data_IF_939009922467
#
_entry.id   IF_939009922467
#
_cell.length_a   1.000
_cell.length_b   1.000
_cell.length_c   1.000
_cell.angle_alpha   90.00
_cell.angle_beta   90.00
_cell.angle_gamma   90.00
#
_symmetry.space_group_name_H-M   'P 1'
#
loop_
_entity.id
_entity.type
_entity.pdbx_description
1 polymer ?
#
# COMPACT_ATOMS: atom_id res chain seq x y z
N UNK A 1 15.06 0.79 -10.62
CA UNK A 1 13.52 1.35 -10.72
C UNK A 1 14.10 2.68 -9.85
N UNK A 2 14.99 3.22 -9.36
CA UNK A 2 15.13 4.58 -8.82
C UNK A 2 15.15 5.42 -9.17
N UNK A 3 13.93 6.39 -9.74
CA UNK A 3 13.53 6.67 -10.57
C UNK A 3 13.57 8.30 -9.99
N UNK A 4 13.13 8.29 -8.88
CA UNK A 4 13.48 9.48 -8.13
C UNK A 4 13.61 9.25 -6.53
N UNK A 5 14.91 9.84 -5.81
CA UNK A 5 15.36 9.55 -4.39
C UNK A 5 15.02 10.59 -3.45
N UNK A 6 14.12 12.16 -3.80
CA UNK A 6 13.46 12.81 -2.85
C UNK A 6 11.79 12.43 -2.55
N UNK A 7 11.19 12.34 -1.60
CA UNK A 7 10.12 12.49 -1.15
C UNK A 7 9.28 13.52 -2.38
N UNK A 8 8.32 12.97 -3.20
CA UNK A 8 7.44 13.75 -3.96
C UNK A 8 6.09 13.72 -3.54
N UNK A 9 5.44 14.89 -3.96
CA UNK A 9 4.06 15.14 -3.11
C UNK A 9 2.77 15.62 -4.41
N UNK A 10 1.59 14.41 -4.10
CA UNK A 10 0.97 14.55 -5.57
C UNK A 10 -0.66 14.60 -4.92
N UNK A 11 -1.49 15.86 -5.29
CA UNK A 11 -2.66 16.06 -5.12
C UNK A 11 -3.24 14.67 -5.83
N UNK A 12 -4.05 13.82 -4.79
CA UNK A 12 -4.89 12.78 -5.57
C UNK A 12 -5.90 13.44 -6.18
N UNK A 13 -6.13 12.96 -7.97
CA UNK A 13 -7.19 13.86 -8.36
C UNK A 13 -8.55 13.07 -7.68
N UNK A 14 -9.68 14.14 -8.08
CA UNK A 14 -11.10 13.93 -7.71
C UNK A 14 -11.73 12.19 -8.52
N UNK A 15 -11.23 11.76 -9.99
CA UNK A 15 -11.58 10.77 -10.52
C UNK A 15 -10.95 9.59 -9.81
N UNK A 16 -9.60 9.55 -9.32
CA UNK A 16 -9.34 7.99 -8.96
C UNK A 16 -9.94 8.16 -7.06
N UNK A 17 -9.89 9.56 -6.53
CA UNK A 17 -10.98 9.20 -5.28
C UNK A 17 -12.33 8.53 -5.37
N UNK A 18 -12.71 8.90 -6.58
CA UNK A 18 -14.30 8.16 -6.89
C UNK A 18 -14.12 6.77 -6.99
N UNK A 19 -12.82 6.47 -7.94
CA UNK A 19 -12.55 4.94 -8.22
C UNK A 19 -12.05 4.41 -7.33
N UNK A 20 -11.79 4.66 -6.08
CA UNK A 20 -11.09 3.99 -5.13
C UNK A 20 -12.30 3.80 -4.17
N UNK A 21 -13.26 4.98 -3.97
CA UNK A 21 -14.55 4.43 -3.33
C UNK A 21 -15.25 3.65 -3.66
N UNK A 22 -15.49 3.32 -4.96
CA UNK A 22 -16.50 2.23 -5.92
C UNK A 22 -16.02 1.15 -5.82
N UNK A 23 -14.30 0.84 -5.95
CA UNK A 23 -14.02 -0.59 -5.26
C UNK A 23 -14.27 -0.73 -4.44
N UNK A 24 -13.54 -0.09 -2.70
CA UNK A 24 -14.00 -0.16 -1.92
C UNK A 24 -15.00 -0.69 -1.02
N UNK A 25 -16.53 -0.27 -1.68
CA UNK A 25 -17.65 -0.37 -1.70
C UNK A 25 -17.62 -1.50 -2.15
N UNK A 26 -17.61 -1.99 -3.25
CA UNK A 26 -17.62 -3.04 -3.87
C UNK A 26 -16.89 -4.71 -3.74
N UNK A 27 -15.87 -4.24 -2.82
CA UNK A 27 -15.06 -5.27 -1.89
C UNK A 27 -15.95 -5.87 -1.09
N UNK A 28 -16.34 -5.03 0.07
CA UNK A 28 -17.25 -5.08 1.18
C UNK A 28 -18.63 -5.98 0.53
N UNK A 29 -19.33 -5.48 -0.58
CA UNK A 29 -20.33 -5.83 -0.77
C UNK A 29 -20.13 -7.37 -1.73
N UNK A 30 -18.94 -8.11 -1.59
CA UNK A 30 -18.37 -9.05 -2.71
C UNK A 30 -17.82 -10.31 -1.81
N UNK A 31 -17.05 -9.79 -0.23
CA UNK A 31 -16.04 -10.65 0.09
C UNK A 31 -16.64 -11.21 1.50
N UNK A 32 -16.75 -12.25 1.62
CA UNK A 32 -17.32 -12.61 3.08
C UNK A 32 -16.27 -12.86 4.15
N UNK A 33 -16.14 -12.25 4.84
CA UNK A 33 -14.88 -11.10 5.64
C UNK A 33 -15.15 -12.47 7.66
N UNK A 34 -16.72 -13.25 7.47
CA UNK A 34 -16.73 -14.02 7.94
C UNK A 34 -15.47 -14.76 8.71
N UNK A 35 -14.33 -15.25 7.90
CA UNK A 35 -13.41 -16.21 7.91
C UNK A 35 -12.64 -15.47 9.45
N UNK A 36 -12.35 -13.88 9.38
CA UNK A 36 -11.06 -13.78 9.65
C UNK A 36 -11.51 -12.40 11.20
N UNK A 37 -12.46 -12.43 11.32
CA UNK A 37 -12.88 -11.61 12.66
C UNK A 37 -12.62 -10.29 12.47
N UNK A 38 -12.89 -9.70 11.64
CA UNK A 38 -13.15 -8.54 11.23
C UNK A 38 -14.50 -7.88 11.23
N UNK A 39 -15.07 -7.73 12.21
CA UNK A 39 -16.56 -7.53 12.32
C UNK A 39 -16.63 -5.78 11.67
N UNK A 40 -15.48 -5.12 11.87
CA UNK A 40 -15.58 -3.65 11.85
C UNK A 40 -15.85 -3.15 9.66
N UNK A 41 -16.80 -3.67 9.07
CA UNK A 41 -16.87 -3.71 7.47
C UNK A 41 -16.84 -2.08 7.16
N UNK A 42 -16.58 -0.68 8.18
CA UNK A 42 -16.11 0.70 7.90
C UNK A 42 -14.78 0.30 7.52
N UNK A 43 -13.91 -0.25 8.63
CA UNK A 43 -12.40 -0.26 8.79
C UNK A 43 -11.90 -1.00 7.18
N UNK A 44 -12.40 -2.01 7.21
CA UNK A 44 -12.18 -2.64 5.68
C UNK A 44 -12.54 -2.10 4.45
N UNK A 45 -13.62 -1.15 4.47
CA UNK A 45 -13.71 -0.32 3.25
C UNK A 45 -12.64 0.46 3.09
N UNK A 46 -12.29 1.46 4.21
CA UNK A 46 -11.45 2.34 4.51
C UNK A 46 -10.38 2.20 4.00
N UNK A 47 -9.62 0.78 4.30
CA UNK A 47 -8.50 0.13 4.68
C UNK A 47 -8.13 -0.16 2.64
N UNK A 48 -9.56 -0.40 2.14
CA UNK A 48 -8.99 -0.88 0.41
C UNK A 48 -9.00 0.74 0.13
N UNK A 49 -10.22 1.54 0.29
CA UNK A 49 -9.88 2.75 -0.01
C UNK A 49 -8.53 3.29 -0.42
N UNK A 50 -7.87 3.64 1.14
CA UNK A 50 -6.61 4.19 1.22
C UNK A 50 -5.55 3.52 0.21
N UNK A 51 -5.54 1.92 0.46
CA UNK A 51 -4.42 1.19 -0.58
C UNK A 51 -4.88 1.85 -1.70
N UNK A 52 -5.84 2.04 -2.75
CA UNK A 52 -6.00 2.51 -3.84
C UNK A 52 -5.74 3.56 -4.16
N UNK A 53 -5.83 4.46 -3.22
CA UNK A 53 -5.41 5.95 -3.20
C UNK A 53 -3.76 6.17 -3.39
N UNK A 54 -3.56 4.92 -2.62
CA UNK A 54 -1.87 5.26 -2.88
C UNK A 54 -1.09 4.80 -3.71
N UNK A 55 -2.22 3.63 -4.91
CA UNK A 55 -1.74 3.23 -5.65
C UNK A 55 -1.75 4.01 -7.02
N UNK A 56 -2.87 4.82 -6.92
CA UNK A 56 -3.32 6.19 -7.59
C UNK A 56 -2.01 7.49 -8.17
N UNK A 57 -1.67 7.59 -6.68
CA UNK A 57 -0.74 8.24 -6.33
C UNK A 57 0.87 8.05 -6.77
N UNK A 58 1.14 6.99 -6.81
CA UNK A 58 2.53 6.36 -6.74
C UNK A 58 2.44 6.43 -8.61
N UNK A 59 1.22 5.92 -9.46
CA UNK A 59 1.17 5.78 -10.67
C UNK A 59 1.39 7.23 -11.04
N UNK A 60 0.52 7.89 -10.93
CA UNK A 60 0.77 9.47 -10.88
C UNK A 60 2.09 9.80 -10.94
N UNK A 61 3.08 9.94 -9.99
CA UNK A 61 4.32 10.26 -10.12
C UNK A 61 5.14 9.48 -11.04
N UNK A 62 5.14 8.48 -11.58
CA UNK A 62 5.75 7.48 -12.21
C UNK A 62 5.69 8.47 -13.44
N UNK A 63 4.21 8.49 -14.45
CA UNK A 63 3.42 8.92 -15.28
C UNK A 63 4.10 10.37 -15.55
N UNK A 64 3.80 11.24 -14.30
CA UNK A 64 4.72 12.63 -14.72
C UNK A 64 6.32 12.78 -14.66
N UNK A 65 6.81 11.24 -14.39
CA UNK A 65 8.60 11.05 -14.57
C UNK A 65 8.40 10.88 -16.00
N UNK A 66 7.75 10.32 -16.96
CA UNK A 66 7.39 10.03 -18.37
C UNK A 66 7.65 8.25 -18.17
N UNK A 67 6.98 7.92 -17.28
CA UNK A 67 7.38 6.16 -17.09
C UNK A 67 6.04 5.33 -17.62
N UNK A 68 5.90 4.37 -17.98
CA UNK A 68 4.60 3.83 -18.59
C UNK A 68 4.41 2.68 -17.60
N UNK A 69 3.08 3.44 -16.98
CA UNK A 69 2.54 2.68 -15.67
C UNK A 69 1.26 1.73 -16.19
N UNK A 70 1.36 0.40 -15.63
CA UNK A 70 0.10 -0.63 -15.35
C UNK A 70 -0.44 -0.64 -14.27
N UNK A 71 -1.69 -0.79 -13.84
CA UNK A 71 -2.36 -0.46 -12.41
C UNK A 71 -2.75 0.74 -12.52
N UNK A 72 -3.93 0.96 -11.60
CA UNK A 72 -4.17 0.15 -10.12
C UNK A 72 -4.87 -1.38 -10.81
N UNK A 73 -4.78 -2.29 -10.73
CA UNK A 73 -6.31 -3.39 -10.75
C UNK A 73 -7.39 -3.08 -9.88
N UNK A 74 -8.52 -2.80 -10.82
CA UNK A 74 -9.79 -2.61 -10.11
C UNK A 74 -10.55 -3.94 -9.75
N UNK A 75 -9.94 -4.91 -10.61
CA UNK A 75 -11.00 -5.92 -10.39
C UNK A 75 -10.81 -6.79 -8.71
N UNK A 76 -12.81 -7.59 -8.89
CA UNK A 76 -12.77 -7.78 -7.41
C UNK A 76 -12.41 -9.02 -7.79
N UNK A 77 -11.99 -10.19 -7.18
CA UNK A 77 -11.42 -11.55 -7.42
C UNK A 77 -12.62 -12.12 -6.13
N UNK A 78 -13.88 -12.99 -6.92
CA UNK A 78 -14.23 -13.51 -5.46
C UNK A 78 -13.71 -15.12 -5.39
N UNK A 79 -13.24 -15.17 -4.33
CA UNK A 79 -12.78 -16.60 -3.65
C UNK A 79 -11.21 -16.93 -4.08
N UNK A 80 -10.73 -17.76 -4.01
CA UNK A 80 -9.98 -18.71 -4.54
C UNK A 80 -8.71 -17.75 -5.66
N UNK A 81 -9.68 -17.16 -6.54
CA UNK A 81 -8.75 -15.74 -7.62
C UNK A 81 -8.23 -15.07 -7.35
N UNK A 82 -7.21 -14.99 -5.83
CA UNK A 82 -6.32 -13.59 -5.94
C UNK A 82 -5.62 -14.37 -6.36
N UNK A 83 -5.08 -13.09 -7.65
CA UNK A 83 -3.24 -13.31 -7.99
C UNK A 83 -3.01 -12.50 -7.02
N UNK A 84 -1.79 -12.90 -6.26
CA UNK A 84 -0.61 -11.91 -5.82
C UNK A 84 0.04 -10.96 -6.66
N UNK A 85 -1.05 -10.29 -7.79
CA UNK A 85 -0.18 -9.51 -8.75
C UNK A 85 0.59 -8.37 -7.83
N UNK A 86 1.35 -7.27 -8.71
CA UNK A 86 2.02 -6.30 -7.76
C UNK A 86 0.92 -5.57 -8.29
N UNK A 87 0.80 -4.59 -7.47
CA UNK A 87 -0.04 -3.11 -7.52
C UNK A 87 0.12 -2.86 -8.55
N UNK A 88 1.02 -2.17 -9.30
CA UNK A 88 1.69 -1.45 -10.27
C UNK A 88 2.63 -2.21 -11.27
N UNK A 89 2.44 -2.08 -12.35
CA UNK A 89 3.80 -2.34 -13.11
C UNK A 89 4.69 -0.72 -13.75
N UNK A 90 5.54 -0.25 -13.33
CA UNK A 90 6.51 0.67 -14.21
C UNK A 90 7.36 0.29 -14.75
N UNK A 91 7.49 0.17 -16.46
CA UNK A 91 8.37 -0.03 -17.54
C UNK A 91 8.57 -1.69 -16.93
N UNK A 92 7.27 -2.22 -17.14
CA UNK A 92 7.16 -4.04 -17.32
C UNK A 92 7.84 -4.34 -15.52
N UNK A 93 8.68 -3.58 -15.03
CA UNK A 93 9.06 -3.86 -13.55
C UNK A 93 7.63 -3.78 -12.52
N UNK A 94 7.24 -5.06 -11.90
CA UNK A 94 6.42 -5.02 -10.72
C UNK A 94 6.88 -4.40 -9.65
N UNK A 95 5.66 -3.24 -9.03
CA UNK A 95 5.84 -2.57 -8.08
C UNK A 95 4.90 -2.86 -7.11
N UNK A 96 5.34 -3.00 -5.78
CA UNK A 96 4.10 -2.74 -4.48
C UNK A 96 3.71 -1.59 -3.82
N UNK A 97 2.84 -1.48 -3.58
CA UNK A 97 2.44 -0.12 -2.95
C UNK A 97 2.32 -0.29 -1.29
N UNK A 98 2.55 0.42 -0.68
CA UNK A 98 1.86 0.60 1.19
C UNK A 98 1.87 1.79 1.10
N UNK A 99 0.36 1.74 1.68
CA UNK A 99 0.17 3.10 2.36
C UNK A 99 -0.57 3.34 3.47
N UNK A 100 -0.27 4.28 4.25
CA UNK A 100 -0.80 4.68 5.49
C UNK A 100 -0.88 6.26 5.25
N UNK A 101 -2.53 6.21 6.27
CA UNK A 101 -2.98 7.61 6.29
C UNK A 101 -1.95 8.49 7.34
N UNK A 102 -2.14 9.60 7.22
CA UNK A 102 -1.60 10.68 8.01
C UNK A 102 -1.66 11.15 10.07
N UNK A 103 -3.49 10.73 9.94
CA UNK A 103 -3.29 10.64 10.99
C UNK A 103 -3.08 9.16 11.82
N UNK A 104 -3.39 8.24 10.98
CA UNK A 104 -2.30 6.56 11.42
C UNK A 104 -1.17 6.54 11.79
N UNK A 105 -0.30 7.40 11.25
CA UNK A 105 0.95 7.54 11.27
C UNK A 105 1.39 8.51 12.58
N UNK A 106 0.68 9.34 13.10
CA UNK A 106 0.36 10.00 14.23
C UNK A 106 0.24 9.20 15.47
N UNK A 107 -0.77 8.52 15.12
CA UNK A 107 -0.94 7.62 16.48
C UNK A 107 0.32 6.18 16.43
N UNK A 108 0.49 5.92 15.88
CA UNK A 108 1.37 4.70 15.56
C UNK A 108 2.82 4.63 15.11
N UNK A 109 3.26 5.99 14.72
CA UNK A 109 4.61 6.36 14.25
C UNK A 109 4.33 5.98 12.70
N UNK A 110 4.96 6.51 11.97
CA UNK A 110 4.52 6.48 10.17
C UNK A 110 5.31 5.82 9.90
N UNK A 111 4.79 4.39 9.47
CA UNK A 111 5.29 2.81 9.60
C UNK A 111 4.38 2.25 8.40
N UNK A 112 5.01 1.44 7.49
CA UNK A 112 4.40 0.21 6.66
C UNK A 112 4.31 -1.09 7.26
N UNK A 113 3.41 -2.14 7.57
CA UNK A 113 3.62 -3.42 7.99
C UNK A 113 3.31 -4.37 6.74
N UNK A 114 4.02 -5.49 7.07
CA UNK A 114 3.70 -6.74 6.43
C UNK A 114 3.17 -8.32 6.72
N UNK A 115 2.86 -8.90 6.12
CA UNK A 115 2.40 -10.04 7.28
C UNK A 115 3.27 -11.11 7.52
N UNK A 116 3.68 -11.47 8.35
CA UNK A 116 4.91 -12.41 8.85
C UNK A 116 4.48 -13.78 9.88
N UNK A 117 2.89 -14.27 9.92
CA UNK A 117 2.41 -14.79 10.48
C UNK A 117 2.56 -16.10 9.85
N UNK A 118 1.97 -17.56 10.43
CA UNK A 118 2.58 -18.67 10.18
C UNK A 118 1.41 -18.89 9.41
N UNK A 119 0.23 -18.35 9.23
CA UNK A 119 -1.32 -18.58 8.51
C UNK A 119 -1.43 -18.16 7.02
N UNK A 120 -0.51 -16.36 7.57
CA UNK A 120 -0.76 -15.28 6.46
C UNK A 120 1.01 -15.01 6.32
N UNK A 121 1.62 -15.11 5.37
CA UNK A 121 2.59 -14.64 4.66
C UNK A 121 2.77 -13.21 3.81
N UNK A 122 3.05 -12.48 3.61
CA UNK A 122 3.62 -11.50 2.37
C UNK A 122 4.54 -12.23 1.51
N UNK A 123 4.03 -12.93 0.02
CA UNK A 123 4.96 -13.36 -0.46
C UNK A 123 6.28 -12.29 -0.69
N UNK A 124 6.59 -11.30 -1.11
CA UNK A 124 7.54 -10.54 -1.48
C UNK A 124 8.63 -9.86 -0.42
N UNK A 125 8.39 -10.97 1.28
CA UNK A 125 9.05 -10.68 2.29
C UNK A 125 10.51 -11.97 1.65
N UNK A 126 10.33 -12.84 0.91
CA UNK A 126 11.72 -13.41 0.23
C UNK A 126 11.54 -13.38 -0.99
N UNK A 127 11.42 -12.02 -1.65
CA UNK A 127 11.66 -11.68 -2.36
C UNK A 127 12.78 -10.28 -2.51
N UNK A 128 14.00 -10.80 -2.30
CA UNK A 128 14.81 -9.10 -1.92
C UNK A 128 14.93 -8.47 -3.03
N UNK A 129 15.20 -8.91 -4.44
CA UNK A 129 15.05 -7.96 -5.34
C UNK A 129 13.73 -7.05 -5.68
N UNK A 130 12.44 -7.54 -4.93
CA UNK A 130 10.84 -6.97 -5.48
C UNK A 130 11.21 -5.56 -4.82
N UNK A 131 10.72 -5.00 -5.32
CA UNK A 131 10.53 -3.54 -5.18
C UNK A 131 9.33 -2.71 -4.71
N UNK A 132 8.83 -2.29 -4.14
CA UNK A 132 7.98 -1.42 -2.87
C UNK A 132 7.98 0.41 -2.91
N UNK A 133 6.88 0.74 -2.73
CA UNK A 133 6.91 2.41 -2.61
C UNK A 133 5.81 2.18 -1.44
N UNK A 134 6.08 3.21 -0.35
CA UNK A 134 5.64 3.97 0.46
C UNK A 134 4.67 4.81 0.56
N UNK A 135 3.53 5.15 1.06
CA UNK A 135 3.18 6.41 0.78
C UNK A 135 2.34 6.80 2.35
N UNK A 136 2.35 8.39 2.74
CA UNK A 136 1.65 8.71 3.71
C UNK A 136 0.44 9.84 3.12
N UNK A 137 -0.79 9.42 3.07
CA UNK A 137 -1.84 9.91 3.11
C UNK A 137 -2.32 10.89 3.96
N UNK A 138 -2.35 11.90 3.14
CA UNK A 138 -3.46 13.10 4.38
C UNK A 138 -4.54 13.16 3.49
N UNK A 139 -5.93 13.02 4.00
CA UNK A 139 -7.30 12.48 3.81
C UNK A 139 -7.98 14.17 3.86
N UNK A 140 -7.23 14.60 4.43
CA UNK A 140 -8.34 16.00 4.81
C UNK A 140 -7.52 16.65 3.88
N UNK A 141 -6.54 16.70 2.94
CA UNK A 141 -6.02 17.80 1.88
C UNK A 141 -6.08 16.81 0.63
N UNK A 142 -6.41 15.35 1.22
CA UNK A 142 -6.38 14.81 -0.53
C UNK A 142 -5.15 14.43 -1.05
N UNK A 143 -4.03 14.80 -0.09
CA UNK A 143 -2.75 14.79 -0.12
C UNK A 143 -1.90 13.50 -0.24
N UNK A 144 -1.20 13.13 -1.07
CA UNK A 144 -0.04 11.87 -0.91
C UNK A 144 1.28 11.94 -0.76
N UNK A 145 1.88 11.98 -0.09
CA UNK A 145 3.78 12.20 0.17
C UNK A 145 4.17 10.13 -0.31
N UNK A 146 4.68 10.20 -1.45
CA UNK A 146 5.04 9.03 -2.19
C UNK A 146 7.17 9.26 -1.84
N UNK A 147 7.08 8.16 -1.16
CA UNK A 147 8.70 8.35 -0.89
C UNK A 147 9.01 7.53 -2.19
N UNK A 148 10.49 7.70 -2.00
CA UNK A 148 11.33 6.86 -2.93
C UNK A 148 11.20 5.43 -3.26
N UNK A 149 10.74 4.32 -4.35
CA UNK A 149 11.04 2.69 -4.63
C UNK A 149 12.29 2.36 -3.84
N UNK A 150 11.90 1.07 -3.02
CA UNK A 150 12.84 0.74 -2.73
C UNK A 150 12.93 -1.23 -3.08
N UNK A 151 13.90 -1.71 -2.60
CA UNK A 151 14.43 -2.69 -2.78
C UNK A 151 13.61 -3.82 -1.51
N UNK A 152 13.34 -4.34 -1.42
CA UNK A 152 12.84 -5.46 0.04
C UNK A 152 14.57 -5.22 0.61
N UNK A 153 15.55 -5.79 0.06
CA UNK A 153 16.92 -6.08 0.86
C UNK A 153 17.30 -4.98 1.50
N UNK A 154 16.79 -3.55 1.09
CA UNK A 154 17.27 -2.20 1.52
C UNK A 154 16.46 -1.55 2.55
N UNK A 155 15.70 -2.33 2.98
CA UNK A 155 14.60 -2.01 3.95
C UNK A 155 15.36 -2.54 5.08
N UNK A 156 14.91 -1.80 6.12
CA UNK A 156 15.22 -2.00 7.94
C UNK A 156 13.75 -2.60 8.02
N UNK A 157 13.52 -4.20 8.60
CA UNK A 157 12.35 -4.06 9.36
C UNK A 157 12.60 -4.33 10.61
N UNK A 158 11.27 -3.87 11.29
CA UNK A 158 11.47 -3.71 12.82
C UNK A 158 9.85 -4.22 13.39
N UNK A 159 10.00 -4.61 14.48
CA UNK A 159 8.56 -4.99 15.33
C UNK A 159 7.84 -3.82 15.50
N UNK A 160 6.03 -3.99 15.50
CA UNK A 160 5.16 -3.09 14.70
C UNK A 160 5.12 -2.66 16.62
N UNK A 161 4.45 -1.09 16.48
CA UNK A 161 4.51 -0.72 17.55
C UNK A 161 3.40 -1.36 18.50
N UNK A 162 2.03 -1.38 18.32
CA UNK A 162 1.19 -2.22 18.47
C UNK A 162 1.37 -3.66 19.35
N UNK A 163 2.02 -4.39 20.54
CA UNK A 163 2.93 -5.35 21.31
C UNK A 163 1.68 -6.72 20.16
N UNK A 164 0.46 -7.07 20.08
CA UNK A 164 0.06 -7.75 19.85
C UNK A 164 0.06 -8.09 18.38
N UNK A 165 0.83 -7.19 17.89
CA UNK A 165 1.21 -7.02 16.12
C UNK A 165 2.28 -7.80 16.05
N UNK A 166 3.52 -7.84 16.79
CA UNK A 166 4.50 -7.82 16.90
C UNK A 166 4.88 -9.72 16.27
N UNK A 167 3.53 -10.50 16.80
CA UNK A 167 4.23 -12.20 16.47
C UNK A 167 3.86 -12.61 15.36
N UNK A 168 2.79 -11.79 14.69
CA UNK A 168 2.15 -11.81 13.27
C UNK A 168 2.40 -10.81 12.12
N UNK A 169 3.08 -9.85 12.29
CA UNK A 169 3.59 -8.32 11.47
C UNK A 169 4.99 -8.11 11.77
N UNK A 170 5.63 -7.50 10.64
CA UNK A 170 7.03 -7.09 10.81
C UNK A 170 6.45 -5.68 10.15
N UNK A 171 7.54 -4.45 10.13
CA UNK A 171 6.77 -3.19 9.87
C UNK A 171 8.46 -2.43 9.84
N UNK A 172 8.20 -1.66 8.50
CA UNK A 172 9.52 -0.54 8.36
C UNK A 172 8.62 0.97 8.66
N UNK A 173 9.83 1.51 9.07
CA UNK A 173 9.22 2.88 9.91
C UNK A 173 10.25 3.72 8.64
N UNK A 174 9.39 4.92 8.79
CA UNK A 174 10.06 6.20 7.58
C UNK A 174 11.37 6.79 8.49
N UNK A 175 11.41 6.90 9.52
CA UNK A 175 12.77 7.30 10.25
C UNK A 175 13.78 6.30 9.75
N UNK A 176 13.33 5.25 9.23
CA UNK A 176 14.75 4.43 8.75
C UNK A 176 15.36 4.61 7.37
N UNK A 177 14.39 5.23 6.59
CA UNK A 177 15.14 5.47 5.00
C UNK A 177 15.88 6.39 4.88
N UNK A 178 17.14 5.99 4.29
CA UNK A 178 17.93 7.19 3.70
C UNK A 178 17.71 7.80 2.66
N UNK A 179 17.61 9.15 2.47
CA UNK A 179 17.16 9.90 1.13
C UNK A 179 18.08 10.67 1.15
#
# INVERSE_FOLDING_TARGET
MRHFTALQEVQTAQDSLTRARDFAAQVIATVNYKDSHQANQHKIQHDHFVSKVGEEAVKTIFEKLNHRVRGPDYTIYAGKGKSWEADLFVDDVPLAVKTQTAEAGKRFELSWTFQLGPYRRDPILNQPEAWVCFVEYDEAKNLARVFPPYQIKELTFEAPKLARLQKVKIAVYARTFKF
#
